data_IF_093295041653
#
_entry.id   IF_093295041653
#
_cell.length_a   1.000
_cell.length_b   1.000
_cell.length_c   1.000
_cell.angle_alpha   90.00
_cell.angle_beta   90.00
_cell.angle_gamma   90.00
#
_symmetry.space_group_name_H-M   'P 1'
#
loop_
_entity.id
_entity.type
_entity.pdbx_description
1 polymer ?
#
# COMPACT_ATOMS: atom_id res chain seq x y z
N UNK A 1 -14.45 13.26 -10.08
CA UNK A 1 -12.99 12.74 -10.10
C UNK A 1 -13.49 10.87 -10.61
N UNK A 2 -12.43 10.41 -11.76
CA UNK A 2 -12.96 9.16 -12.51
C UNK A 2 -12.48 8.07 -11.44
N UNK A 3 -13.41 7.09 -11.64
CA UNK A 3 -13.21 5.32 -11.04
C UNK A 3 -11.52 5.25 -11.04
N UNK A 4 -10.89 5.16 -11.68
CA UNK A 4 -10.21 4.92 -11.65
C UNK A 4 -8.89 5.90 -10.66
N UNK A 5 -9.29 6.88 -10.14
CA UNK A 5 -8.54 8.15 -9.73
C UNK A 5 -9.48 7.85 -8.21
N UNK A 6 -11.13 7.53 -7.98
CA UNK A 6 -11.04 6.98 -6.73
C UNK A 6 -10.69 5.71 -6.38
N UNK A 7 -10.42 4.74 -7.22
CA UNK A 7 -10.38 3.87 -6.57
C UNK A 7 -8.20 3.87 -5.81
N UNK A 8 -7.72 4.79 -6.90
CA UNK A 8 -6.23 4.95 -6.63
C UNK A 8 -5.95 5.56 -5.40
N UNK A 9 -7.21 6.58 -4.68
CA UNK A 9 -7.00 7.52 -3.82
C UNK A 9 -7.28 6.41 -2.29
N UNK A 10 -8.42 5.79 -2.40
CA UNK A 10 -8.92 5.04 -1.49
C UNK A 10 -7.30 3.72 -1.35
N UNK A 11 -6.95 2.85 -2.47
CA UNK A 11 -6.03 2.46 -1.93
C UNK A 11 -4.60 2.85 -1.35
N UNK A 12 -4.28 4.69 -1.85
CA UNK A 12 -3.14 5.02 -0.96
C UNK A 12 -3.77 5.34 0.35
N UNK A 13 -4.84 5.46 0.95
CA UNK A 13 -5.41 6.09 1.94
C UNK A 13 -5.08 4.69 2.81
N UNK A 14 -5.52 3.42 2.06
CA UNK A 14 -5.65 1.70 2.79
C UNK A 14 -4.23 1.66 3.33
N UNK A 15 -3.43 1.45 2.40
CA UNK A 15 -1.60 1.01 2.42
C UNK A 15 -1.08 1.56 2.90
N UNK A 16 -1.22 3.27 3.32
CA UNK A 16 -0.77 3.92 4.18
C UNK A 16 -0.93 3.78 5.76
N UNK A 17 -2.26 3.69 5.68
CA UNK A 17 -2.90 3.52 7.21
C UNK A 17 -2.25 1.89 8.17
N UNK A 18 -2.14 0.99 6.83
CA UNK A 18 -1.86 -0.67 7.30
C UNK A 18 0.04 -0.09 7.42
N UNK A 19 0.56 0.37 6.70
CA UNK A 19 1.83 0.74 7.26
C UNK A 19 2.16 1.62 8.61
N UNK A 20 0.97 2.82 8.84
CA UNK A 20 0.69 3.23 10.30
C UNK A 20 1.25 2.64 11.14
N UNK A 21 -0.35 1.46 11.01
CA UNK A 21 -0.59 0.33 12.25
C UNK A 21 -0.04 -0.50 12.52
N UNK A 22 1.04 -1.02 11.31
CA UNK A 22 2.34 -1.82 11.59
C UNK A 22 2.80 -1.30 12.22
N UNK A 23 3.77 0.15 12.05
CA UNK A 23 4.46 0.62 12.29
C UNK A 23 4.01 0.87 13.79
N UNK A 24 2.72 1.39 14.61
CA UNK A 24 2.35 1.35 15.65
C UNK A 24 2.38 0.38 16.10
N UNK A 25 2.25 -0.88 15.91
CA UNK A 25 1.98 -2.29 16.76
C UNK A 25 3.72 -2.27 16.73
N UNK A 26 4.18 -2.81 15.72
CA UNK A 26 5.99 -2.71 16.12
C UNK A 26 7.08 -1.98 17.32
N UNK A 27 6.77 -0.59 17.51
CA UNK A 27 6.80 0.46 18.38
C UNK A 27 6.05 -0.05 19.77
N UNK A 28 5.18 -0.26 19.43
CA UNK A 28 4.74 -0.80 21.12
C UNK A 28 4.74 -2.04 21.62
N UNK A 29 5.14 -3.06 20.77
CA UNK A 29 5.69 -4.47 21.14
C UNK A 29 7.31 -4.51 21.41
N UNK A 30 7.92 -3.90 20.86
CA UNK A 30 9.57 -3.70 20.56
C UNK A 30 10.50 -2.55 21.15
N UNK A 31 9.91 -1.36 20.95
CA UNK A 31 10.78 -0.32 21.79
C UNK A 31 9.40 0.27 23.02
N UNK A 32 8.11 0.31 23.16
CA UNK A 32 7.91 0.71 24.45
C UNK A 32 7.26 -0.62 25.47
N UNK A 33 7.39 -1.66 25.11
CA UNK A 33 6.89 -3.14 25.95
C UNK A 33 5.58 -2.70 26.55
N UNK A 34 4.41 -1.95 25.56
CA UNK A 34 3.58 -2.00 26.47
C UNK A 34 2.17 -2.69 25.75
N UNK A 35 2.67 -3.97 25.63
CA UNK A 35 1.69 -4.44 24.77
C UNK A 35 0.36 -4.66 25.80
N UNK A 36 -0.83 -4.64 25.43
CA UNK A 36 -2.04 -5.44 25.86
C UNK A 36 -2.31 -6.77 26.49
N UNK A 37 -2.11 -7.71 27.14
CA UNK A 37 -2.28 -8.52 27.77
C UNK A 37 -3.45 -9.51 27.22
N UNK A 38 -4.56 -8.66 27.16
CA UNK A 38 -5.99 -9.10 26.43
C UNK A 38 -5.99 -9.11 24.82
N UNK A 39 -6.12 -10.59 24.32
CA UNK A 39 -6.55 -10.29 22.93
C UNK A 39 -6.81 -9.46 22.07
N UNK A 40 -8.27 -8.43 22.77
CA UNK A 40 -8.73 -7.36 21.87
C UNK A 40 -8.19 -6.28 21.95
N UNK A 41 -6.65 -5.92 23.12
CA UNK A 41 -6.10 -4.65 22.91
C UNK A 41 -4.88 -5.65 22.06
N UNK A 42 -4.53 -6.34 21.90
CA UNK A 42 -3.57 -6.79 20.88
C UNK A 42 -3.78 -6.78 19.40
N UNK A 43 -4.91 -7.49 19.28
CA UNK A 43 -5.16 -7.36 17.90
C UNK A 43 -6.63 -6.01 17.38
N UNK A 44 -6.49 -4.98 18.42
CA UNK A 44 -7.48 -4.12 18.13
C UNK A 44 -7.38 -3.30 16.77
N UNK A 45 -6.02 -3.16 16.17
CA UNK A 45 -5.58 -2.19 15.10
C UNK A 45 -6.05 -2.87 13.94
N UNK A 46 -5.48 -4.41 14.04
CA UNK A 46 -6.79 -5.41 13.13
C UNK A 46 -7.62 -5.48 12.91
N UNK A 47 -9.17 -5.34 13.87
CA UNK A 47 -10.17 -5.29 13.97
C UNK A 47 -10.94 -3.60 13.39
N UNK A 48 -9.79 -2.63 13.71
CA UNK A 48 -10.04 -1.19 13.43
C UNK A 48 -10.13 -1.43 11.73
N UNK A 49 -8.97 -2.02 11.26
CA UNK A 49 -8.60 -2.21 9.72
C UNK A 49 -9.70 -2.68 8.82
N UNK A 50 -10.07 -3.92 9.58
CA UNK A 50 -11.32 -4.45 8.87
C UNK A 50 -12.61 -3.84 9.08
N UNK A 51 -12.97 -2.76 10.14
CA UNK A 51 -14.07 -2.00 10.26
C UNK A 51 -14.27 -0.90 9.38
N UNK A 52 -12.78 0.02 8.86
CA UNK A 52 -13.00 0.67 7.64
C UNK A 52 -13.04 0.28 6.54
N UNK A 53 -12.16 -0.85 6.63
CA UNK A 53 -11.93 -1.52 5.29
C UNK A 53 -13.17 -1.87 4.47
N UNK A 54 -14.13 -2.62 4.83
CA UNK A 54 -15.01 -3.55 4.31
C UNK A 54 -15.94 -2.43 4.23
N UNK A 55 -16.74 -1.31 4.57
CA UNK A 55 -17.77 -0.84 4.32
C UNK A 55 -17.03 0.71 2.91
N UNK A 56 -16.03 0.50 3.20
CA UNK A 56 -15.28 1.51 2.24
C UNK A 56 -15.08 0.77 0.94
N UNK A 57 -15.11 -0.45 0.86
CA UNK A 57 -15.02 -1.50 -0.59
C UNK A 57 -16.68 -1.60 -0.65
N UNK A 58 -17.65 -1.46 -0.02
CA UNK A 58 -18.89 -1.13 -0.33
C UNK A 58 -19.27 0.17 -0.90
N UNK A 59 -18.70 1.32 -0.26
CA UNK A 59 -19.46 2.80 -0.52
C UNK A 59 -18.63 2.78 -2.06
N UNK A 60 -17.42 2.27 -2.32
CA UNK A 60 -16.81 2.34 -3.54
C UNK A 60 -17.02 2.05 -4.57
N UNK A 61 -17.11 0.59 -4.29
CA UNK A 61 -17.92 -0.34 -5.75
C UNK A 61 -19.24 0.06 -5.57
N UNK A 62 -20.12 1.04 -5.30
CA UNK A 62 -21.46 1.96 -5.74
C UNK A 62 -21.20 2.75 -7.06
N UNK A 63 -21.50 2.64 -8.33
CA UNK A 63 -21.47 3.59 -9.31
C UNK A 63 -22.45 4.86 -8.91
N UNK A 64 -21.50 6.13 -9.12
CA UNK A 64 -22.02 7.44 -8.77
C UNK A 64 -23.26 7.94 -9.60
N UNK A 65 -23.41 7.15 -10.82
CA UNK A 65 -24.56 6.91 -11.58
C UNK A 65 -24.33 5.91 -12.83
N UNK A 66 -25.78 5.49 -13.29
CA UNK A 66 -25.73 4.62 -14.39
C UNK A 66 -25.05 5.25 -15.74
N UNK A 67 -25.03 6.02 -15.91
CA UNK A 67 -23.71 6.60 -16.73
C UNK A 67 -22.41 6.78 -16.68
N UNK A 68 -22.02 6.44 -15.56
CA UNK A 68 -20.65 6.15 -15.14
C UNK A 68 -20.14 5.39 -16.25
N UNK A 69 -18.81 6.13 -17.12
CA UNK A 69 -18.38 4.61 -17.98
C UNK A 69 -17.23 3.72 -17.57
N UNK A 70 -17.34 3.05 -17.36
CA UNK A 70 -16.41 1.57 -16.74
C UNK A 70 -14.88 2.07 -17.22
N UNK A 71 -14.38 2.15 -18.35
CA UNK A 71 -13.05 2.25 -18.29
C UNK A 71 -13.14 2.95 -19.69
N UNK A 72 -11.93 4.12 -19.94
CA UNK A 72 -11.32 4.60 -20.99
C UNK A 72 -10.18 4.14 -21.63
N UNK A 73 -9.69 3.91 -23.17
CA UNK A 73 -8.41 4.04 -23.19
C UNK A 73 -7.42 4.17 -22.43
N UNK A 74 -7.13 5.90 -22.17
CA UNK A 74 -6.47 6.64 -21.44
C UNK A 74 -5.88 5.78 -19.83
N UNK A 75 -6.92 5.40 -19.30
CA UNK A 75 -7.02 4.90 -17.86
C UNK A 75 -6.66 3.89 -18.23
N UNK A 76 -6.42 2.83 -19.25
CA UNK A 76 -6.05 1.60 -19.50
C UNK A 76 -4.33 1.75 -19.65
N UNK A 77 -4.19 2.60 -20.06
CA UNK A 77 -2.25 3.39 -20.56
C UNK A 77 -1.66 3.74 -19.48
N UNK A 78 -2.65 3.92 -18.49
CA UNK A 78 -2.55 5.12 -17.17
C UNK A 78 -1.87 3.69 -16.24
N UNK A 79 -2.53 3.34 -16.14
CA UNK A 79 -2.89 2.01 -14.97
C UNK A 79 -1.28 0.84 -15.64
N UNK A 80 -1.47 0.62 -16.82
CA UNK A 80 -0.05 0.04 -17.47
C UNK A 80 1.30 0.62 -17.14
N UNK A 81 1.47 1.77 -17.10
CA UNK A 81 2.70 2.61 -16.93
C UNK A 81 2.61 2.79 -15.30
N UNK A 82 1.89 2.83 -14.68
CA UNK A 82 1.91 2.18 -13.26
C UNK A 82 1.76 1.32 -12.55
N UNK A 83 1.41 0.11 -13.03
CA UNK A 83 2.00 -1.49 -13.00
C UNK A 83 3.29 -1.44 -12.79
N UNK A 84 4.21 -0.63 -14.08
CA UNK A 84 5.38 -0.82 -14.80
C UNK A 84 6.11 -0.75 -13.67
N UNK A 85 6.00 1.32 -13.19
CA UNK A 85 6.31 1.70 -11.96
C UNK A 85 6.27 0.89 -10.86
N UNK A 86 5.32 0.57 -10.28
CA UNK A 86 5.27 -0.74 -9.52
C UNK A 86 6.00 -1.81 -9.09
N UNK A 87 5.66 -2.93 -10.42
CA UNK A 87 6.92 -3.99 -10.97
C UNK A 87 8.19 -2.93 -10.63
N UNK A 88 8.81 -2.72 -11.27
CA UNK A 88 10.08 -2.00 -10.71
C UNK A 88 10.57 -1.45 -9.74
N UNK A 89 9.22 -1.33 -8.94
CA UNK A 89 10.16 -0.80 -7.75
C UNK A 89 10.03 -1.73 -6.30
N UNK A 90 9.35 -2.84 -6.48
CA UNK A 90 8.97 -4.20 -6.28
C UNK A 90 10.75 -4.92 -6.09
N UNK A 91 11.75 -4.66 -6.97
CA UNK A 91 12.38 -5.66 -7.57
C UNK A 91 13.74 -4.36 -6.72
N UNK A 92 13.33 -3.08 -6.67
CA UNK A 92 14.25 -2.56 -5.91
C UNK A 92 14.56 -2.61 -4.64
N UNK A 93 12.96 -1.99 -3.75
CA UNK A 93 12.83 -2.60 -2.56
C UNK A 93 13.45 -3.68 -2.00
N UNK A 94 13.15 -5.24 -2.91
CA UNK A 94 13.46 -6.26 -2.14
C UNK A 94 14.86 -6.28 -1.99
N UNK A 95 15.92 -5.93 -3.23
CA UNK A 95 17.03 -6.14 -3.02
C UNK A 95 17.60 -4.72 -1.86
N UNK A 96 16.81 -4.20 -2.11
CA UNK A 96 17.76 -3.08 -1.20
C UNK A 96 16.97 -3.92 0.27
N UNK A 97 16.37 -3.79 0.60
CA UNK A 97 15.78 -5.19 2.18
C UNK A 97 16.65 -6.01 2.28
N UNK A 98 16.89 -6.80 1.27
CA UNK A 98 17.99 -8.56 1.45
C UNK A 98 19.40 -7.45 1.48
N UNK A 99 19.71 -6.75 0.93
CA UNK A 99 21.14 -5.63 1.10
C UNK A 99 21.47 -5.25 3.10
N UNK A 100 20.09 -5.24 3.29
CA UNK A 100 19.90 -4.42 4.37
C UNK A 100 20.24 -5.22 5.88
N UNK A 101 19.26 -6.30 5.46
CA UNK A 101 19.73 -7.36 6.33
C UNK A 101 20.89 -8.56 6.60
N UNK A 102 21.46 -8.40 4.72
CA UNK A 102 22.77 -8.94 4.91
C UNK A 102 24.14 -8.24 5.78
N UNK A 103 23.85 -6.52 5.26
CA UNK A 103 24.62 -5.73 6.45
C UNK A 103 24.43 -5.73 8.01
N UNK A 104 23.26 -5.96 7.99
CA UNK A 104 22.84 -6.17 9.70
C UNK A 104 23.34 -7.52 10.37
N UNK A 105 23.25 -8.55 10.31
CA UNK A 105 23.41 -9.80 10.34
C UNK A 105 25.04 -10.24 9.81
N UNK A 106 25.14 -9.90 8.80
CA UNK A 106 27.05 -10.36 8.12
C UNK A 106 26.35 -11.77 7.95
N UNK A 107 28.45 -12.15 7.55
CA UNK A 107 27.98 -13.39 6.27
C UNK A 107 27.74 -14.64 7.01
N UNK A 108 27.78 -14.46 8.91
CA UNK A 108 27.46 -16.02 9.49
C UNK A 108 26.55 -15.56 10.32
N UNK A 109 25.16 -14.86 9.95
CA UNK A 109 24.93 -14.18 10.69
C UNK A 109 23.39 -15.37 11.31
N UNK A 110 22.44 -15.66 11.98
CA UNK A 110 21.29 -16.63 11.68
C UNK A 110 20.29 -15.52 11.84
N UNK A 111 19.06 -15.89 11.34
CA UNK A 111 17.95 -15.20 10.88
C UNK A 111 16.63 -15.89 11.07
N UNK A 112 15.53 -15.26 12.14
CA UNK A 112 14.39 -16.07 12.27
C UNK A 112 13.70 -15.72 10.89
N UNK A 113 13.16 -16.87 10.36
CA UNK A 113 12.28 -17.03 9.39
C UNK A 113 10.89 -16.38 9.21
N UNK A 114 10.53 -15.92 10.19
CA UNK A 114 9.03 -15.16 9.99
C UNK A 114 9.54 -13.65 9.50
N UNK A 115 11.19 -13.54 9.45
CA UNK A 115 11.26 -12.06 8.65
C UNK A 115 10.73 -11.76 7.38
N UNK A 116 10.88 -13.16 6.62
CA UNK A 116 11.03 -13.20 5.43
C UNK A 116 8.91 -12.60 4.46
N UNK A 117 8.30 -13.58 5.30
CA UNK A 117 6.88 -12.66 5.37
C UNK A 117 7.07 -11.40 5.26
N UNK A 118 7.55 -11.15 6.43
CA UNK A 118 6.85 -9.57 6.69
C UNK A 118 7.72 -8.70 5.52
N UNK A 119 9.18 -8.72 5.31
CA UNK A 119 9.55 -8.20 4.28
C UNK A 119 8.76 -8.34 2.74
N UNK A 120 8.09 -9.22 2.61
CA UNK A 120 7.47 -9.40 1.25
C UNK A 120 5.94 -8.72 1.61
N UNK A 121 5.63 -8.46 2.53
CA UNK A 121 4.29 -7.95 3.10
C UNK A 121 4.73 -6.02 3.10
N UNK A 122 6.07 -5.72 3.73
CA UNK A 122 6.12 -4.25 3.63
C UNK A 122 6.61 -3.84 1.77
N UNK A 123 7.29 -4.81 1.34
CA UNK A 123 7.15 -4.22 -0.38
C UNK A 123 6.39 -4.56 -1.42
N UNK A 124 5.17 -5.58 -0.89
CA UNK A 124 3.89 -5.15 -1.27
C UNK A 124 3.26 -3.83 -0.67
N UNK A 125 3.01 -3.35 0.17
CA UNK A 125 2.25 -2.27 0.67
C UNK A 125 3.20 -1.10 0.22
N UNK A 126 4.25 -1.36 0.30
CA UNK A 126 5.00 0.39 -0.48
C UNK A 126 4.69 0.49 -2.08
N UNK A 127 4.91 -0.78 -2.59
CA UNK A 127 4.46 -1.13 -4.23
C UNK A 127 3.35 -0.86 -4.48
N UNK A 128 2.32 -0.76 -3.87
CA UNK A 128 0.95 -0.42 -3.70
C UNK A 128 0.53 1.15 -3.69
N UNK A 129 1.22 1.66 -2.75
CA UNK A 129 1.67 3.11 -2.81
C UNK A 129 1.60 3.80 -4.06
N UNK A 130 3.14 2.97 -3.97
CA UNK A 130 3.77 3.82 -5.67
C UNK A 130 2.77 3.55 -6.84
N UNK A 131 2.01 2.67 -7.08
CA UNK A 131 0.90 2.28 -8.24
C UNK A 131 0.11 3.41 -8.03
N UNK A 132 -0.88 3.65 -7.00
CA UNK A 132 -1.44 4.73 -6.33
C UNK A 132 -0.88 6.29 -6.72
N UNK A 133 -0.03 6.62 -6.05
CA UNK A 133 0.53 8.10 -6.52
C UNK A 133 0.54 7.83 -8.58
N UNK A 134 1.36 6.87 -9.07
CA UNK A 134 1.64 6.73 -10.20
C UNK A 134 0.95 6.91 -10.90
N UNK A 135 -0.55 6.52 -10.81
CA UNK A 135 -2.03 6.48 -10.96
C UNK A 135 -2.45 8.51 -11.14
N UNK A 136 -2.30 8.88 -9.54
CA UNK A 136 -2.63 10.16 -9.28
C UNK A 136 -2.12 11.35 -10.35
N UNK A 137 -0.30 11.14 -10.03
CA UNK A 137 0.18 11.67 -10.57
C UNK A 137 -0.14 11.87 -12.59
N UNK A 138 -0.35 10.63 -12.54
CA UNK A 138 -0.29 10.61 -14.55
C UNK A 138 -1.83 11.25 -14.57
N UNK A 139 -2.73 11.27 -13.76
CA UNK A 139 -4.16 12.05 -14.14
C UNK A 139 -3.80 13.63 -14.11
N UNK A 140 -2.69 14.38 -13.25
CA UNK A 140 -2.73 15.34 -12.81
C UNK A 140 -1.67 15.75 -13.82
N UNK A 141 -1.14 15.26 -14.37
CA UNK A 141 -0.03 15.74 -15.27
C UNK A 141 -0.87 15.66 -16.56
N UNK A 142 -1.96 15.20 -17.60
CA UNK A 142 -2.24 14.96 -18.75
C UNK A 142 -3.57 16.12 -18.43
N UNK A 143 -3.83 16.55 -17.31
CA UNK A 143 -5.02 17.85 -17.76
C UNK A 143 -4.20 18.90 -17.86
N UNK A 144 -2.64 19.23 -17.74
CA UNK A 144 -2.02 20.57 -18.18
C UNK A 144 -1.01 20.48 -19.12
N UNK A 145 -1.05 18.99 -20.22
CA UNK A 145 -1.33 19.69 -21.62
C UNK A 145 -1.81 19.32 -22.57
N UNK A 146 -3.84 19.94 -21.93
CA UNK A 146 -4.43 20.37 -22.85
C UNK A 146 -4.54 22.13 -22.86
N UNK A 147 -3.40 22.81 -21.71
CA UNK A 147 -3.61 24.32 -21.68
C UNK A 147 -2.63 25.04 -22.85
N UNK A 148 -1.73 24.39 -23.73
CA UNK A 148 -0.76 24.92 -24.55
C UNK A 148 -1.38 24.63 -26.19
#
# INVERSE_FOLDING_TARGET
>A
MNKTQKNAWFSLAIFSLSIALAGHNFYCEFVAEKLPDSFLGRHWSAFAFFAIFIPAMILLRKKQSPAEVDSDERDALIRKKALLASYTSIWILFTISILILWLAVGPNGTMAVWIFPLIILEVFFIAMIIYSIAILVQYGRGGKDGEK
#
